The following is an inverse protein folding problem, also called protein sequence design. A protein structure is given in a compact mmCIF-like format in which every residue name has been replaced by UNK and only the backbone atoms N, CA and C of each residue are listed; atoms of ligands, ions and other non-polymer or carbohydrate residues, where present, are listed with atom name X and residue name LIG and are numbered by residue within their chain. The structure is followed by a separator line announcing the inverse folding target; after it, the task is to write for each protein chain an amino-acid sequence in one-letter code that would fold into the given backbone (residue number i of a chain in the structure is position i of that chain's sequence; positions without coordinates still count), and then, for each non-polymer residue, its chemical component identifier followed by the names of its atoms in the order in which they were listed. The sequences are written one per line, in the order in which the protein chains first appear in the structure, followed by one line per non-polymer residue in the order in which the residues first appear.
data_IF_052803217673
#
_entry.id   IF_052803217673
#
_cell.length_a   1.000
_cell.length_b   1.000
_cell.length_c   1.000
_cell.angle_alpha   90.00
_cell.angle_beta   90.00
_cell.angle_gamma   90.00
#
_symmetry.space_group_name_H-M   'P 1'
#
loop_
_entity.id
_entity.type
_entity.pdbx_description
1 polymer ?
#
# COMPACT_ATOMS: atom_id res chain seq x y z
N UNK A 1 19.39 0.55 0.12
CA UNK A 1 18.68 2.17 0.56
C UNK A 1 17.60 1.27 0.36
N UNK A 2 16.58 1.26 1.59
CA UNK A 2 15.08 0.83 1.15
C UNK A 2 14.53 2.16 1.29
N UNK A 3 12.89 1.77 0.19
CA UNK A 3 12.09 2.48 0.26
C UNK A 3 10.75 2.16 0.58
N UNK A 4 9.87 3.09 1.21
CA UNK A 4 8.48 2.65 2.01
C UNK A 4 7.56 3.76 1.52
N UNK A 5 6.40 3.14 1.06
CA UNK A 5 4.85 3.47 0.10
C UNK A 5 4.03 3.14 1.23
N UNK A 6 3.42 4.68 1.54
CA UNK A 6 1.48 4.06 2.14
C UNK A 6 0.83 4.16 1.26
N UNK A 7 -0.04 3.33 1.01
CA UNK A 7 -1.10 2.43 0.33
C UNK A 7 -2.08 3.01 1.06
N UNK A 8 -1.87 2.62 2.74
CA UNK A 8 -2.94 3.15 3.25
C UNK A 8 -2.62 2.90 4.86
N UNK A 9 -3.08 4.64 5.71
CA UNK A 9 -3.19 4.88 6.77
C UNK A 9 -3.88 4.82 8.08
N UNK A 10 -5.33 4.78 7.51
CA UNK A 10 -6.42 4.64 8.27
C UNK A 10 -6.12 3.08 9.87
N UNK A 11 -7.18 3.06 10.39
CA UNK A 11 -7.10 2.52 11.59
C UNK A 11 -8.41 2.04 11.84
N UNK A 12 -8.71 0.56 12.10
CA UNK A 12 -10.33 -0.06 12.04
C UNK A 12 -10.88 0.14 10.81
N UNK A 13 -11.39 1.59 10.27
CA UNK A 13 -12.10 1.72 9.28
C UNK A 13 -11.61 3.06 8.09
N UNK A 14 -11.79 2.38 7.25
CA UNK A 14 -11.57 3.57 5.95
C UNK A 14 -12.54 4.96 6.16
N UNK A 15 -12.02 5.64 5.72
CA UNK A 15 -12.47 7.47 5.31
C UNK A 15 -12.33 7.56 3.96
N UNK A 16 -12.50 8.59 3.65
CA UNK A 16 -12.81 9.85 2.51
C UNK A 16 -10.88 9.76 2.30
N UNK A 17 -10.26 10.39 3.05
CA UNK A 17 -9.15 10.46 2.70
C UNK A 17 -8.16 9.41 2.81
N UNK A 18 -8.50 8.83 3.42
CA UNK A 18 -7.30 7.43 3.95
C UNK A 18 -7.81 6.26 4.08
N UNK A 19 -6.99 4.91 3.27
CA UNK A 19 -8.04 3.61 2.69
C UNK A 19 -7.15 3.19 4.64
N UNK A 20 -7.86 1.73 4.55
CA UNK A 20 -7.22 0.83 5.71
C UNK A 20 -5.61 0.66 5.02
N UNK A 21 -5.04 0.11 6.47
CA UNK A 21 -3.57 -0.31 6.64
C UNK A 21 -3.53 -1.15 5.28
N UNK A 22 -2.23 -0.20 4.88
CA UNK A 22 -1.21 -1.44 4.17
C UNK A 22 -0.14 -0.51 3.65
N UNK A 23 1.15 -1.11 3.50
CA UNK A 23 3.03 -0.23 3.28
C UNK A 23 3.42 -1.26 2.61
N UNK A 24 3.62 -0.51 1.31
CA UNK A 24 4.92 -1.43 0.47
C UNK A 24 5.94 -0.68 0.76
N UNK A 25 7.18 -1.84 1.32
CA UNK A 25 8.54 -1.56 1.05
C UNK A 25 9.43 -2.29 0.27
N UNK A 26 10.33 -1.49 -0.13
CA UNK A 26 11.03 -1.82 -1.78
C UNK A 26 12.10 -2.16 -1.27
N UNK A 27 12.78 -3.26 -1.50
CA UNK A 27 14.35 -3.20 -1.39
C UNK A 27 14.96 -4.08 -2.32
N UNK A 28 16.11 -3.10 -3.59
CA UNK A 28 16.29 -3.92 -4.44
C UNK A 28 15.23 -4.52 -5.84
N UNK A 29 15.15 -5.43 -6.34
CA UNK A 29 13.92 -6.38 -7.13
C UNK A 29 13.02 -6.57 -6.10
N UNK A 30 12.88 -6.22 -4.86
CA UNK A 30 12.30 -7.27 -3.97
C UNK A 30 10.96 -6.18 -3.74
N UNK A 31 9.68 -6.33 -3.38
CA UNK A 31 8.70 -5.73 -3.23
C UNK A 31 7.89 -6.46 -1.82
N UNK A 32 7.43 -6.06 -0.85
CA UNK A 32 7.14 -6.49 0.37
C UNK A 32 5.70 -5.56 0.96
N UNK A 33 4.77 -6.43 0.80
CA UNK A 33 3.73 -5.70 1.08
C UNK A 33 3.03 -6.14 2.55
N UNK A 34 3.64 -4.97 3.91
CA UNK A 34 2.84 -5.60 4.75
C UNK A 34 1.18 -4.97 4.77
N UNK A 35 1.03 -5.65 5.63
CA UNK A 35 -0.69 -5.56 5.64
C UNK A 35 -1.60 -5.24 4.40
N UNK A 36 -2.69 -5.82 4.22
CA UNK A 36 -3.64 -5.78 2.87
C UNK A 36 -4.82 -5.33 3.79
N UNK A 37 -5.16 -3.94 4.19
CA UNK A 37 -6.20 -3.32 4.01
C UNK A 37 -7.65 -3.69 2.69
N UNK A 38 -8.82 -3.82 3.05
CA UNK A 38 -9.82 -3.60 1.83
C UNK A 38 -9.16 -2.67 1.21
N UNK A 39 -9.18 -2.43 -0.15
CA UNK A 39 -8.54 -1.24 -1.32
C UNK A 39 -7.53 -1.41 -1.35
N UNK A 40 -6.70 -2.18 -0.52
CA UNK A 40 -5.17 -2.14 -1.08
C UNK A 40 -4.43 -2.23 -2.47
N UNK A 41 -5.38 -3.17 -3.52
CA UNK A 41 -5.48 -3.69 -4.61
C UNK A 41 -5.50 -2.09 -5.33
N UNK A 42 -6.63 -1.44 -5.41
CA UNK A 42 -6.98 -0.52 -6.25
C UNK A 42 -5.83 1.09 -5.42
N UNK A 43 -5.54 0.53 -3.94
CA UNK A 43 -4.19 1.75 -4.25
C UNK A 43 -3.06 1.65 -4.80
N UNK A 44 -2.60 0.01 -5.18
CA UNK A 44 -1.76 -0.57 -5.90
C UNK A 44 -2.17 -0.09 -7.19
N UNK A 45 -2.98 -0.25 -7.80
CA UNK A 45 -3.39 0.31 -9.28
C UNK A 45 -3.45 2.11 -9.50
N UNK A 46 -3.62 2.56 -8.66
CA UNK A 46 -3.59 4.24 -8.62
C UNK A 46 -2.09 4.68 -8.31
N UNK A 47 -1.51 3.60 -7.80
CA UNK A 47 0.05 4.19 -7.45
C UNK A 47 0.88 4.44 -8.39
N UNK A 48 0.53 3.64 -9.29
CA UNK A 48 1.26 2.61 -10.52
C UNK A 48 2.91 1.12 -9.98
N UNK A 49 2.21 1.12 -8.74
CA UNK A 49 2.92 0.25 -8.14
C UNK A 49 2.46 -1.64 -8.44
N UNK A 50 1.33 -1.08 -9.15
CA UNK A 50 0.54 -2.60 -9.42
C UNK A 50 1.31 -3.51 -10.47
N UNK A 51 0.79 -4.47 -10.65
CA UNK A 51 1.41 -5.58 -11.67
C UNK A 51 0.66 -5.01 -13.11
N UNK A 52 1.69 -5.08 -13.64
CA UNK A 52 2.20 -5.11 -15.22
C UNK A 52 1.96 -6.64 -16.08
#
# INVERSE_FOLDING_TARGET
MFEVVFLGTSASAPSLARSLVSTMVLYKEYRFLIDCGEGTQRQLLKSGMGFK
#
